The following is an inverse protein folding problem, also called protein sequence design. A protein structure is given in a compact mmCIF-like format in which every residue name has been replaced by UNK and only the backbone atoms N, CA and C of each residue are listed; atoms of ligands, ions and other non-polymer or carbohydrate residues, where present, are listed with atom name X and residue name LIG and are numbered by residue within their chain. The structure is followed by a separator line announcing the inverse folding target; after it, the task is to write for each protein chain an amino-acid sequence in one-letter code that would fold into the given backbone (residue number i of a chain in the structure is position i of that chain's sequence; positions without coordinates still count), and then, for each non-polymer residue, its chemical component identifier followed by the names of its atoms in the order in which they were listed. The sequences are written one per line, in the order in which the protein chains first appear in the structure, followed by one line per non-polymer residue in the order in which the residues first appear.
data_IF_438971336844
#
_entry.id   IF_438971336844
#
_cell.length_a   1.000
_cell.length_b   1.000
_cell.length_c   1.000
_cell.angle_alpha   90.00
_cell.angle_beta   90.00
_cell.angle_gamma   90.00
#
_symmetry.space_group_name_H-M   'P 1'
#
loop_
_entity.id
_entity.type
_entity.pdbx_description
1 polymer ?
#
# COMPACT_ATOMS: atom_id res chain seq x y z
N UNK A 1 21.56 -1.04 6.00
CA UNK A 1 22.17 -0.11 4.52
C UNK A 1 23.92 -0.20 4.49
N UNK A 2 24.14 -0.87 3.54
CA UNK A 2 25.92 -0.62 3.02
C UNK A 2 26.00 0.74 2.31
N UNK A 3 27.25 1.24 2.45
CA UNK A 3 27.59 2.70 1.59
C UNK A 3 27.98 2.35 0.38
N UNK A 4 28.03 1.16 -0.45
CA UNK A 4 28.26 1.20 -1.40
C UNK A 4 26.76 0.85 -1.98
N UNK A 5 25.82 0.24 -1.82
CA UNK A 5 24.33 0.86 -2.03
C UNK A 5 23.62 2.22 -2.35
N UNK A 6 23.88 3.01 -1.64
CA UNK A 6 23.56 4.44 -1.48
C UNK A 6 23.73 5.26 -3.07
N UNK A 7 25.32 5.02 -3.27
CA UNK A 7 26.62 5.48 -4.04
C UNK A 7 25.66 5.31 -5.71
N UNK A 8 25.10 4.38 -5.65
CA UNK A 8 24.53 3.83 -6.70
C UNK A 8 23.57 4.02 -7.08
N UNK A 9 22.46 4.92 -6.03
CA UNK A 9 21.41 4.96 -6.64
C UNK A 9 21.52 6.08 -7.00
N UNK A 10 21.90 6.92 -6.23
CA UNK A 10 22.41 8.35 -6.11
C UNK A 10 23.09 8.84 -7.31
N UNK A 11 23.86 8.00 -8.38
CA UNK A 11 24.68 8.15 -9.18
C UNK A 11 23.37 7.45 -10.73
N UNK A 12 22.29 7.11 -10.62
CA UNK A 12 21.97 7.18 -11.53
C UNK A 12 20.43 7.79 -11.65
N UNK A 13 20.34 9.14 -10.29
CA UNK A 13 19.23 9.76 -10.25
C UNK A 13 18.08 9.69 -9.95
N UNK A 14 17.90 8.38 -8.79
CA UNK A 14 17.22 7.92 -8.50
C UNK A 14 16.89 8.88 -7.22
N UNK A 15 15.81 9.19 -6.11
CA UNK A 15 16.03 9.45 -4.81
C UNK A 15 14.65 9.18 -4.62
N UNK A 16 14.84 8.36 -3.38
CA UNK A 16 13.56 7.48 -2.61
C UNK A 16 13.06 8.68 -1.65
N UNK A 17 12.26 8.92 -2.20
CA UNK A 17 11.48 9.91 -1.34
C UNK A 17 11.28 9.62 0.27
N UNK A 18 11.84 10.84 1.20
CA UNK A 18 11.66 10.57 2.38
C UNK A 18 10.02 10.02 3.27
N UNK A 19 9.86 9.29 3.79
CA UNK A 19 8.36 8.88 4.34
C UNK A 19 8.36 8.97 5.83
N UNK A 20 8.65 10.43 6.69
CA UNK A 20 9.26 10.16 7.62
C UNK A 20 7.60 9.92 8.81
N UNK A 21 6.56 10.41 8.55
CA UNK A 21 5.23 10.45 9.03
C UNK A 21 4.89 8.40 8.52
N UNK A 22 5.13 8.28 7.82
CA UNK A 22 4.77 7.10 7.47
C UNK A 22 5.91 5.55 8.18
N UNK A 23 7.20 6.34 8.33
CA UNK A 23 7.79 5.51 9.40
C UNK A 23 7.64 5.66 10.68
N UNK A 24 6.89 7.08 11.14
CA UNK A 24 6.84 7.18 12.47
C UNK A 24 5.17 6.22 13.27
N UNK A 25 4.77 6.19 11.44
CA UNK A 25 3.28 5.70 12.02
C UNK A 25 3.13 3.98 12.18
N UNK A 26 3.88 3.37 11.39
CA UNK A 26 3.89 1.96 11.19
C UNK A 26 4.65 1.20 12.20
N UNK A 27 4.15 0.03 13.06
CA UNK A 27 4.85 -0.32 14.01
C UNK A 27 5.88 -1.12 13.83
N UNK A 28 6.06 -1.71 12.38
CA UNK A 28 7.35 -2.19 11.59
C UNK A 28 7.29 -2.41 10.34
N UNK A 29 9.11 -2.43 9.99
CA UNK A 29 9.21 -2.33 8.42
C UNK A 29 8.83 -4.15 8.20
N UNK A 30 8.60 -3.56 7.03
CA UNK A 30 8.85 -5.07 5.81
C UNK A 30 9.90 -6.01 6.09
N UNK A 31 9.90 -7.24 6.44
CA UNK A 31 10.60 -8.44 6.86
C UNK A 31 11.66 -8.15 5.67
N UNK A 32 13.47 -8.11 5.69
CA UNK A 32 13.75 -8.15 4.61
C UNK A 32 13.94 -9.49 3.28
N UNK A 33 13.06 -10.34 4.56
CA UNK A 33 13.29 -12.11 4.08
C UNK A 33 11.96 -11.69 2.71
N UNK A 34 10.62 -11.15 3.19
CA UNK A 34 9.49 -10.47 2.12
C UNK A 34 10.47 -10.12 0.97
N UNK A 35 11.62 -8.67 0.70
CA UNK A 35 11.93 -7.83 -0.12
C UNK A 35 12.72 -8.84 -0.81
N UNK A 36 13.72 -10.09 -0.20
CA UNK A 36 14.25 -10.86 -0.73
C UNK A 36 13.70 -11.64 -2.10
N UNK A 37 12.38 -12.42 -1.51
CA UNK A 37 11.46 -12.53 -2.11
C UNK A 37 10.91 -12.39 -3.22
N UNK A 38 10.09 -11.18 -2.17
CA UNK A 38 9.76 -10.27 -3.55
C UNK A 38 10.56 -10.05 -5.20
N UNK A 39 11.65 -9.30 -4.39
CA UNK A 39 12.88 -9.11 -6.20
C UNK A 39 13.14 -10.30 -6.70
N UNK A 40 12.91 -11.84 -6.09
CA UNK A 40 12.84 -12.63 -6.87
C UNK A 40 11.92 -13.28 -7.55
N UNK A 41 10.42 -12.56 -7.51
CA UNK A 41 9.15 -12.68 -7.95
C UNK A 41 8.47 -11.67 -8.29
N UNK A 42 9.14 -10.98 -9.47
CA UNK A 42 8.87 -9.27 -9.30
C UNK A 42 7.26 -9.84 -10.53
N UNK A 43 7.21 -11.29 -11.28
CA UNK A 43 6.04 -11.39 -11.77
C UNK A 43 5.14 -11.65 -10.69
N UNK A 44 4.82 -12.19 -9.62
CA UNK A 44 4.06 -12.32 -8.87
C UNK A 44 3.53 -11.04 -8.40
N UNK A 45 4.88 -10.46 -7.76
CA UNK A 45 4.64 -8.68 -7.39
C UNK A 45 3.85 -7.69 -8.15
N UNK A 46 4.31 -7.12 -9.57
CA UNK A 46 3.49 -6.71 -10.20
C UNK A 46 1.87 -7.34 -10.66
N UNK A 47 1.63 -8.64 -11.05
CA UNK A 47 0.52 -9.16 -10.74
C UNK A 47 -0.50 -8.85 -9.66
N UNK A 48 -0.17 -9.37 -8.74
CA UNK A 48 -1.23 -8.68 -7.22
C UNK A 48 -1.09 -7.32 -7.38
N UNK A 49 -0.01 -5.84 -6.99
CA UNK A 49 0.32 -4.97 -7.32
C UNK A 49 -0.81 -4.39 -8.45
N UNK A 50 -1.04 -4.76 -9.37
CA UNK A 50 -2.08 -4.33 -10.64
C UNK A 50 -3.89 -4.47 -10.00
N UNK A 51 -3.50 -5.91 -9.10
CA UNK A 51 -5.24 -5.95 -8.42
C UNK A 51 -4.95 -5.00 -7.38
N UNK A 52 -4.57 -4.60 -6.57
CA UNK A 52 -3.86 -3.88 -5.48
C UNK A 52 -5.07 -2.42 -5.93
N UNK A 53 -3.87 -1.76 -7.31
CA UNK A 53 -4.52 -0.51 -7.41
C UNK A 53 -6.01 -1.23 -8.11
N UNK A 54 -6.40 -1.93 -8.25
CA UNK A 54 -7.83 -1.89 -9.13
C UNK A 54 -9.25 -2.08 -7.66
N UNK A 55 -8.56 -3.03 -6.45
CA UNK A 55 -8.84 -2.89 -5.09
C UNK A 55 -9.21 -1.49 -4.24
N UNK A 56 -8.34 -0.69 -4.62
CA UNK A 56 -8.13 0.22 -4.03
C UNK A 56 -9.40 1.40 -4.43
N UNK A 57 -9.23 1.50 -5.91
CA UNK A 57 -10.57 2.21 -6.72
C UNK A 57 -11.75 1.83 -6.35
N UNK A 58 -11.82 0.33 -6.33
CA UNK A 58 -13.02 0.06 -5.81
C UNK A 58 -13.99 0.51 -4.69
N UNK A 59 -12.72 0.41 -3.46
CA UNK A 59 -13.00 0.47 -1.76
C UNK A 59 -13.74 1.92 -2.27
N UNK A 60 -12.92 3.07 -2.88
CA UNK A 60 -13.27 4.37 -2.76
C UNK A 60 -14.49 4.56 -3.18
N UNK A 61 -14.77 4.12 -4.66
CA UNK A 61 -15.67 3.68 -5.00
C UNK A 61 -16.88 3.24 -3.91
N UNK A 62 -16.84 2.21 -3.41
CA UNK A 62 -17.88 1.58 -2.55
C UNK A 62 -18.14 2.43 -1.19
N UNK A 63 -16.56 3.25 -0.97
CA UNK A 63 -17.07 4.34 0.00
C UNK A 63 -17.97 5.38 -0.43
N UNK A 64 -17.85 5.89 -1.41
CA UNK A 64 -18.63 7.01 -1.48
C UNK A 64 -20.21 6.64 -2.18
N UNK A 65 -20.48 5.62 -2.72
CA UNK A 65 -21.69 4.61 -2.78
C UNK A 65 -22.44 4.43 -1.19
N UNK A 66 -21.46 4.16 -0.29
CA UNK A 66 -22.16 3.72 1.10
C UNK A 66 -22.10 4.79 1.99
N UNK A 67 -21.36 6.22 1.58
CA UNK A 67 -21.87 7.21 2.41
C UNK A 67 -21.65 8.48 1.31
N UNK A 68 -22.93 8.70 0.74
CA UNK A 68 -22.97 9.62 -0.16
C UNK A 68 -23.30 11.17 0.61
N UNK A 69 -23.69 11.29 1.81
CA UNK A 69 -23.84 12.34 2.69
C UNK A 69 -22.93 13.26 2.91
N UNK A 70 -21.51 12.82 2.58
CA UNK A 70 -19.76 13.15 2.87
C UNK A 70 -19.60 13.77 1.86
N UNK A 71 -19.69 15.29 1.35
CA UNK A 71 -19.11 15.47 0.50
C UNK A 71 -17.83 15.95 0.09
N UNK A 72 -16.98 15.88 1.64
CA UNK A 72 -15.24 16.29 1.22
C UNK A 72 -14.55 14.55 1.16
N UNK A 73 -15.99 13.28 1.61
CA UNK A 73 -15.15 12.21 1.55
C UNK A 73 -15.98 11.80 -0.19
N UNK A 74 -16.74 12.05 -0.78
CA UNK A 74 -17.34 12.04 -2.33
C UNK A 74 -15.81 12.70 -2.79
N UNK A 75 -15.34 14.10 -3.06
CA UNK A 75 -14.15 14.70 -3.43
C UNK A 75 -13.16 13.75 -3.39
N UNK A 76 -12.45 13.77 -2.47
CA UNK A 76 -11.13 13.01 -2.00
C UNK A 76 -11.40 11.11 -2.71
N UNK A 77 -12.33 10.51 -2.49
CA UNK A 77 -12.33 9.30 -2.78
C UNK A 77 -12.56 9.29 -4.37
N UNK A 78 -13.22 10.36 -5.03
CA UNK A 78 -13.03 10.60 -6.42
C UNK A 78 -11.99 10.87 -6.62
N UNK A 79 -10.62 11.87 -6.79
CA UNK A 79 -9.68 11.97 -6.63
C UNK A 79 -8.91 10.56 -6.47
N UNK A 80 -8.65 9.89 -4.98
CA UNK A 80 -8.20 8.64 -5.12
C UNK A 80 -8.56 7.71 -6.26
N UNK A 81 -10.04 7.02 -6.77
CA UNK A 81 -10.13 6.53 -7.19
C UNK A 81 -9.53 6.00 -8.19
N UNK A 82 -9.78 7.96 -9.33
CA UNK A 82 -8.93 8.09 -10.31
C UNK A 82 -7.34 7.84 -10.23
N UNK A 83 -6.73 8.41 -9.75
CA UNK A 83 -5.88 7.91 -9.57
C UNK A 83 -5.21 6.68 -9.49
N UNK A 84 -6.00 5.96 -8.63
CA UNK A 84 -5.96 4.01 -8.11
C UNK A 84 -5.80 3.25 -9.92
N UNK A 85 -6.98 4.13 -10.50
CA UNK A 85 -7.32 3.75 -11.88
C UNK A 85 -6.03 3.84 -12.91
N UNK A 86 -5.58 4.98 -12.55
CA UNK A 86 -4.06 5.47 -13.66
C UNK A 86 -3.16 4.62 -13.91
N UNK A 87 -2.49 4.10 -12.32
CA UNK A 87 -1.76 3.18 -11.67
C UNK A 87 -2.04 1.62 -12.16
N UNK A 88 -3.61 1.43 -11.84
CA UNK A 88 -3.47 0.20 -12.51
C UNK A 88 -3.16 0.16 -13.75
N UNK A 89 -3.94 1.09 -14.62
CA UNK A 89 -3.36 1.29 -16.05
C UNK A 89 -1.92 1.18 -16.74
N UNK A 90 -0.72 1.83 -16.04
CA UNK A 90 0.51 1.58 -15.69
C UNK A 90 1.12 0.45 -15.56
N UNK A 91 0.32 -0.06 -14.40
CA UNK A 91 1.13 -1.31 -14.06
C UNK A 91 1.01 -3.11 -14.83
N UNK A 92 -0.47 -2.23 -15.77
CA UNK A 92 -0.78 -3.36 -16.48
C UNK A 92 -0.05 -3.20 -17.77
N UNK A 93 0.50 -2.25 -17.79
CA UNK A 93 1.61 -1.63 -19.34
C UNK A 93 2.77 -2.50 -18.97
N UNK A 94 3.45 -1.83 -17.89
CA UNK A 94 4.57 -2.67 -17.18
C UNK A 94 4.66 -4.05 -17.33
N UNK A 95 3.40 -4.85 -17.26
CA UNK A 95 3.22 -6.43 -17.80
C UNK A 95 3.22 -6.80 -18.93
N UNK A 96 2.69 -5.34 -19.77
CA UNK A 96 2.85 -6.17 -21.09
C UNK A 96 4.33 -5.83 -21.77
N UNK A 97 4.60 -4.57 -21.20
CA UNK A 97 6.24 -5.08 -21.64
C UNK A 97 7.52 -5.92 -20.96
N UNK A 98 6.78 -6.68 -19.75
CA UNK A 98 7.33 -7.72 -19.70
C UNK A 98 6.89 -8.72 -20.42
N UNK A 99 6.35 -8.78 -21.22
CA UNK A 99 5.17 -10.39 -21.61
C UNK A 99 4.84 -10.96 -20.64
N UNK A 100 4.30 -10.59 -19.59
CA UNK A 100 3.66 -11.03 -18.29
C UNK A 100 2.43 -11.19 -18.41
N UNK A 101 1.32 -12.58 -18.98
CA UNK A 101 -0.44 -12.09 -18.83
C UNK A 101 -0.52 -11.81 -17.42
N UNK A 102 -1.37 -10.44 -17.47
CA UNK A 102 -2.09 -10.30 -16.07
C UNK A 102 -3.57 -11.38 -15.84
N UNK A 103 -3.55 -11.77 -14.80
CA UNK A 103 -4.42 -13.10 -14.32
C UNK A 103 -5.01 -12.36 -12.95
N UNK A 104 -5.97 -13.01 -12.69
CA UNK A 104 -6.57 -13.14 -11.75
C UNK A 104 -5.87 -14.05 -10.75
N UNK A 105 -5.20 -13.88 -9.32
CA UNK A 105 -4.89 -14.50 -8.70
C UNK A 105 -5.49 -14.69 -6.98
N UNK A 106 -5.11 -15.87 -6.59
CA UNK A 106 -6.23 -16.19 -5.25
C UNK A 106 -6.08 -14.72 -4.37
N UNK A 107 -6.63 -14.11 -3.74
CA UNK A 107 -6.13 -13.17 -2.89
C UNK A 107 -5.05 -13.65 -1.73
N UNK A 108 -4.11 -12.58 -0.73
CA UNK A 108 -3.19 -12.78 0.39
C UNK A 108 -4.66 -13.09 1.26
N UNK A 109 -3.79 -13.23 2.61
CA UNK A 109 -4.94 -12.85 3.70
C UNK A 109 -5.34 -11.78 4.65
N UNK A 110 -3.92 -10.43 4.25
CA UNK A 110 -3.89 -9.36 4.70
C UNK A 110 -5.14 -8.83 4.98
N UNK A 111 -5.92 -8.19 3.47
CA UNK A 111 -6.73 -7.00 3.55
C UNK A 111 -8.00 -8.00 4.47
N UNK A 112 -9.06 -9.12 4.25
CA UNK A 112 -9.18 -10.17 4.57
C UNK A 112 -9.45 -10.20 6.55
N UNK A 113 -7.95 -10.14 6.69
CA UNK A 113 -8.26 -10.57 8.50
C UNK A 113 -8.06 -9.09 9.10
N UNK A 114 -7.38 -7.88 8.54
CA UNK A 114 -7.31 -6.34 8.85
C UNK A 114 -8.84 -6.18 8.79
N UNK A 115 -9.87 -6.65 7.96
CA UNK A 115 -11.01 -5.69 7.66
C UNK A 115 -12.30 -6.82 8.40
N UNK A 116 -11.88 -7.77 9.62
CA UNK A 116 -12.51 -8.63 10.41
C UNK A 116 -12.64 -7.87 11.21
N UNK A 117 -11.67 -6.92 11.83
CA UNK A 117 -11.79 -6.23 13.24
C UNK A 117 -12.16 -4.91 13.18
N UNK A 118 -13.44 -4.57 11.76
CA UNK A 118 -14.11 -3.79 11.60
C UNK A 118 -15.10 -3.39 12.98
N UNK A 119 -15.77 -2.50 13.48
CA UNK A 119 -16.27 -2.53 14.60
C UNK A 119 -18.26 -2.62 13.43
N UNK A 120 -19.13 -3.29 14.68
CA UNK A 120 -20.39 -3.04 13.84
C UNK A 120 -21.32 -1.97 13.66
N UNK A 121 -21.20 -0.64 14.70
CA UNK A 121 -22.23 0.28 14.53
C UNK A 121 -21.75 1.00 13.38
N UNK A 122 -22.79 1.72 12.61
CA UNK A 122 -22.03 2.08 11.07
C UNK A 122 -21.10 3.56 11.49
N UNK A 123 -21.13 4.58 12.09
CA UNK A 123 -20.21 5.04 12.44
C UNK A 123 -18.85 4.81 12.86
N UNK A 124 -18.56 4.08 13.74
CA UNK A 124 -17.24 3.15 13.80
C UNK A 124 -17.17 1.74 12.70
N UNK A 125 -17.67 1.45 11.62
CA UNK A 125 -17.42 1.05 10.84
C UNK A 125 -16.91 1.69 9.83
N UNK A 126 -17.57 3.04 9.47
CA UNK A 126 -17.15 3.67 8.47
C UNK A 126 -15.49 4.89 9.03
N UNK A 127 -15.78 5.12 9.93
CA UNK A 127 -14.09 5.05 10.70
C UNK A 127 -13.12 4.56 10.39
N UNK A 128 -13.29 3.06 10.93
CA UNK A 128 -12.15 1.98 11.01
C UNK A 128 -11.95 1.84 9.66
N UNK A 129 -12.75 2.00 8.14
CA UNK A 129 -12.80 1.44 7.33
C UNK A 129 -11.45 2.62 7.03
N UNK A 130 -12.10 3.79 6.98
CA UNK A 130 -11.14 5.01 6.95
C UNK A 130 -9.38 4.79 7.32
N UNK A 131 -9.46 4.52 8.42
CA UNK A 131 -7.93 3.47 9.45
C UNK A 131 -7.62 2.79 8.65
N UNK A 132 -8.03 1.81 8.13
CA UNK A 132 -7.83 0.25 7.57
C UNK A 132 -7.26 0.97 5.99
N UNK A 133 -7.61 1.70 5.69
CA UNK A 133 -7.55 2.53 4.31
C UNK A 133 -6.13 3.25 4.33
N UNK A 134 -6.03 4.12 5.11
CA UNK A 134 -4.71 4.47 5.61
C UNK A 134 -3.56 3.26 5.88
N UNK A 135 -3.67 2.57 7.00
CA UNK A 135 -2.74 1.71 6.94
C UNK A 135 -2.24 0.94 5.92
N UNK A 136 -2.89 0.55 5.20
CA UNK A 136 -3.19 0.10 3.37
C UNK A 136 -2.44 0.78 2.64
N UNK A 137 -2.51 1.96 2.55
CA UNK A 137 -1.78 3.50 1.86
C UNK A 137 -0.56 3.27 2.41
N UNK A 138 -0.14 3.34 3.54
CA UNK A 138 0.91 3.51 4.07
C UNK A 138 2.40 2.36 4.15
N UNK A 139 1.50 0.72 4.58
CA UNK A 139 1.95 -0.17 4.45
C UNK A 139 2.90 0.06 2.56
N UNK A 140 2.02 -0.06 1.52
CA UNK A 140 2.22 -0.25 0.07
C UNK A 140 3.68 1.55 0.14
N UNK A 141 3.84 2.22 0.59
CA UNK A 141 4.69 3.15 0.35
C UNK A 141 5.65 2.85 0.71
N UNK A 142 5.54 2.33 2.36
CA UNK A 142 7.06 1.35 2.89
C UNK A 142 7.47 0.37 1.96
N UNK A 143 6.87 -0.20 1.72
CA UNK A 143 6.85 -1.40 0.68
C UNK A 143 7.51 -1.22 -0.70
N UNK A 144 6.68 0.00 -1.74
CA UNK A 144 7.77 0.23 -2.63
C UNK A 144 9.37 1.10 -2.45
N UNK A 145 9.27 1.40 -1.22
CA UNK A 145 10.51 2.37 -0.41
C UNK A 145 11.73 1.29 -0.54
N UNK A 146 11.25 0.00 0.48
CA UNK A 146 11.61 -1.05 0.36
C UNK A 146 12.45 -1.84 -0.65
N UNK A 147 11.79 -1.55 -1.70
CA UNK A 147 12.08 -2.39 -2.89
C UNK A 147 13.29 -1.30 -3.61
N UNK A 148 12.59 -0.22 -3.53
CA UNK A 148 13.65 -0.03 -4.81
C UNK A 148 15.40 -0.10 -4.71
N UNK A 149 15.82 0.01 -3.35
CA UNK A 149 17.39 -0.27 -3.68
C UNK A 149 18.19 -1.86 -4.29
N UNK A 150 16.88 -2.61 -4.02
CA UNK A 150 17.47 -4.19 -4.90
C UNK A 150 16.88 -4.39 -6.31
N UNK A 151 15.67 -3.04 -6.53
CA UNK A 151 15.35 -3.28 -8.04
C UNK A 151 16.62 -2.56 -8.45
N UNK A 152 17.19 -1.39 -8.22
CA UNK A 152 18.30 -0.54 -9.09
C UNK A 152 19.76 -2.17 -9.05
N UNK A 153 19.89 -2.32 -8.25
CA UNK A 153 21.12 -4.01 -7.73
C UNK A 153 20.65 -4.84 -8.77
N UNK A 154 19.64 -4.89 -8.97
CA UNK A 154 18.84 -5.95 -10.42
C UNK A 154 18.95 -5.24 -11.65
N UNK A 155 19.53 -4.13 -11.89
CA UNK A 155 19.52 -3.21 -12.83
C UNK A 155 17.65 -3.25 -13.48
N UNK A 156 16.82 -2.76 -12.72
CA UNK A 156 15.05 -2.41 -12.84
C UNK A 156 14.95 -1.32 -12.71
N UNK A 157 15.87 -0.74 -13.34
CA UNK A 157 16.12 0.82 -12.80
C UNK A 157 14.58 1.90 -13.16
N UNK A 158 14.23 1.24 -14.27
CA UNK A 158 12.58 1.85 -14.40
C UNK A 158 12.02 1.66 -13.62
N UNK A 159 11.59 0.43 -13.37
CA UNK A 159 10.37 0.08 -12.07
C UNK A 159 10.72 0.90 -10.82
N UNK A 160 12.25 0.80 -10.66
CA UNK A 160 12.54 1.86 -9.44
C UNK A 160 12.10 3.44 -9.35
N UNK A 161 12.11 3.69 -10.49
CA UNK A 161 11.98 5.11 -10.36
C UNK A 161 10.52 5.10 -10.50
N UNK A 162 9.38 3.97 -11.37
CA UNK A 162 8.16 3.87 -11.14
C UNK A 162 7.72 4.15 -9.60
N UNK A 163 8.45 3.02 -8.97
CA UNK A 163 7.85 3.21 -7.42
C UNK A 163 8.29 4.23 -6.86
N UNK A 164 9.78 4.81 -6.79
CA UNK A 164 9.84 6.38 -6.54
C UNK A 164 8.50 7.13 -6.42
N UNK A 165 7.65 7.53 -7.88
CA UNK A 165 7.12 8.27 -8.05
C UNK A 165 5.40 8.02 -7.21
N UNK A 166 5.57 6.33 -7.32
CA UNK A 166 3.85 5.94 -6.49
C UNK A 166 4.21 6.45 -4.88
N UNK A 167 5.60 6.64 -3.91
CA UNK A 167 5.33 6.50 -2.64
C UNK A 167 4.93 8.10 -2.45
N UNK A 168 5.00 8.99 -3.32
CA UNK A 168 4.51 10.46 -3.33
C UNK A 168 2.64 10.26 -3.44
N UNK A 169 2.10 9.31 -4.31
CA UNK A 169 0.92 9.20 -4.07
C UNK A 169 0.15 8.34 -3.02
N UNK A 170 1.06 7.41 -2.64
CA UNK A 170 0.59 6.80 -1.54
C UNK A 170 0.71 7.55 -0.60
N UNK A 171 1.68 8.39 -0.17
CA UNK A 171 1.41 8.98 1.08
C UNK A 171 0.11 10.06 1.32
N UNK A 172 0.16 10.97 -0.16
CA UNK A 172 -0.81 11.74 0.17
C UNK A 172 -2.35 10.46 -0.10
N UNK A 173 -2.69 9.78 -0.27
CA UNK A 173 -3.49 8.85 -0.05
C UNK A 173 -3.93 8.43 1.15
N UNK A 174 -2.49 7.81 2.15
CA UNK A 174 -2.48 7.77 3.96
C UNK A 174 -2.86 8.96 4.29
N UNK A 175 -2.63 9.95 4.28
CA UNK A 175 -3.14 11.32 4.88
C UNK A 175 -4.52 12.09 3.99
N UNK A 176 -4.83 11.61 3.15
CA UNK A 176 -6.05 11.61 2.44
C UNK A 176 -7.07 10.80 3.37
N UNK A 177 -7.25 9.77 3.97
CA UNK A 177 -7.76 8.37 4.69
C UNK A 177 -7.86 9.11 6.27
N UNK A 178 -6.67 9.39 6.89
CA UNK A 178 -6.25 9.53 8.60
C UNK A 178 -7.42 11.06 8.49
N UNK A 179 -7.07 12.01 7.36
CA UNK A 179 -8.02 13.45 7.88
C UNK A 179 -9.24 13.20 7.50
N UNK A 180 -9.70 12.31 6.49
CA UNK A 180 -11.23 11.51 6.47
C UNK A 180 -11.60 11.05 8.24
N UNK A 181 -11.06 10.17 8.56
CA UNK A 181 -11.23 9.59 9.77
C UNK A 181 -11.20 10.09 10.89
N UNK A 182 -10.30 11.73 10.91
CA UNK A 182 -10.76 12.63 12.17
C UNK A 182 -12.10 13.72 11.73
N UNK A 183 -11.92 13.95 10.52
CA UNK A 183 -13.10 14.93 10.32
C UNK A 183 -14.35 14.36 10.95
N UNK A 184 -15.06 13.05 10.55
CA UNK A 184 -16.49 12.42 10.46
C UNK A 184 -16.74 11.98 12.25
N UNK A 185 -15.30 12.01 12.74
CA UNK A 185 -15.39 11.44 14.15
C UNK A 185 -15.54 12.92 15.57
N UNK A 186 -16.13 12.74 16.63
CA UNK A 186 -15.40 13.91 17.43
C UNK A 186 -14.84 13.13 18.79
N UNK A 187 -14.86 11.44 18.60
CA UNK A 187 -12.94 11.06 19.19
C UNK A 187 -12.17 10.69 18.67
N UNK A 188 -10.76 10.71 19.73
CA UNK A 188 -9.75 10.57 19.55
C UNK A 188 -9.70 9.14 18.76
N UNK A 189 -9.31 9.66 17.35
CA UNK A 189 -8.73 7.93 16.23
C UNK A 189 -7.59 7.52 16.90
N UNK A 190 -6.50 8.20 17.67
CA UNK A 190 -5.23 7.66 17.99
C UNK A 190 -5.63 5.97 18.79
N UNK A 191 -6.44 6.13 19.63
CA UNK A 191 -6.44 4.66 20.18
C UNK A 191 -7.05 3.40 19.50
N UNK A 192 -7.85 3.41 18.35
CA UNK A 192 -8.27 2.47 17.38
C UNK A 192 -6.83 2.71 16.41
N UNK A 193 -6.21 3.78 15.62
CA UNK A 193 -5.50 3.32 14.89
C UNK A 193 -4.50 2.19 16.03
N UNK A 194 -3.73 2.78 17.18
CA UNK A 194 -2.89 1.70 17.38
C UNK A 194 -2.94 0.40 17.75
N UNK A 195 -4.71 -0.08 17.82
CA UNK A 195 -5.36 -1.32 17.79
C UNK A 195 -5.37 -2.02 16.78
N UNK A 196 -5.60 -1.12 15.65
CA UNK A 196 -5.51 -2.24 14.16
C UNK A 196 -4.05 -2.08 13.72
N UNK A 197 -3.24 -1.31 13.89
CA UNK A 197 -1.56 -1.14 13.32
C UNK A 197 -1.10 -2.55 14.51
N UNK A 198 -1.62 -2.85 15.44
CA UNK A 198 -0.65 -3.83 16.11
C UNK A 198 -1.49 -5.67 15.94
N UNK A 199 -2.61 -5.16 15.16
CA UNK A 199 -2.72 -6.59 14.23
C UNK A 199 -1.87 -6.52 12.56
N UNK A 200 -1.96 -4.95 12.16
CA UNK A 200 -1.01 -5.07 10.67
C UNK A 200 0.42 -5.96 11.30
N UNK A 201 1.10 -5.29 12.09
CA UNK A 201 2.02 -5.37 12.66
C UNK A 201 2.22 -7.14 12.88
N UNK A 202 1.30 -8.11 13.20
CA UNK A 202 1.10 -9.40 13.36
C UNK A 202 0.90 -9.99 12.27
N UNK A 203 0.14 -9.24 10.91
CA UNK A 203 0.39 -9.80 9.83
C UNK A 203 1.01 -9.49 9.26
N UNK A 204 2.37 -8.60 9.06
CA UNK A 204 3.69 -8.83 8.18
C UNK A 204 4.78 -9.41 8.73
N UNK A 205 4.78 -9.44 9.93
CA UNK A 205 5.87 -10.46 10.62
C UNK A 205 5.48 -11.84 10.67
N UNK A 206 4.58 -12.18 10.57
CA UNK A 206 4.18 -13.56 10.67
C UNK A 206 4.34 -14.82 9.30
N UNK A 207 4.58 -15.82 9.53
CA UNK A 207 4.72 -16.46 8.31
C UNK A 207 3.38 -16.68 7.00
N UNK A 208 3.58 -16.23 6.02
CA UNK A 208 2.16 -16.47 5.16
C UNK A 208 3.22 -17.35 3.87
N UNK A 209 2.02 -18.54 3.74
CA UNK A 209 2.11 -19.89 2.63
C UNK A 209 1.86 -18.46 1.19
N UNK A 210 1.45 -17.92 1.25
CA UNK A 210 0.23 -16.84 -0.01
C UNK A 210 1.61 -15.56 -0.35
N UNK A 211 2.47 -15.63 -1.26
CA UNK A 211 2.82 -14.84 -1.44
C UNK A 211 2.03 -13.67 -2.24
N UNK A 212 2.21 -12.50 -1.86
CA UNK A 212 1.54 -11.32 -1.96
C UNK A 212 2.20 -9.84 -1.55
N UNK A 213 2.06 -8.70 -2.78
CA UNK A 213 2.68 -7.73 -2.45
C UNK A 213 2.08 -7.54 -0.64
N UNK A 214 1.07 -7.58 -0.12
CA UNK A 214 0.72 -6.98 1.34
C UNK A 214 0.49 -8.69 2.10
N UNK A 215 1.07 -9.78 2.00
CA UNK A 215 1.62 -11.01 2.79
C UNK A 215 2.59 -10.96 3.80
N UNK A 216 2.86 -12.02 4.64
CA UNK A 216 3.73 -11.58 6.10
C UNK A 216 4.95 -12.24 5.04
N UNK A 217 5.70 -13.17 5.97
CA UNK A 217 7.27 -13.19 5.96
C UNK A 217 6.47 -14.96 5.15
N UNK A 218 7.64 -14.68 3.48
CA UNK A 218 7.35 -16.05 2.96
C UNK A 218 7.65 -17.18 3.89
N UNK A 219 6.59 -18.79 3.75
CA UNK A 219 7.44 -19.50 4.25
C UNK A 219 7.01 -20.42 3.37
#
# INVERSE_FOLDING_TARGET
MSVIETSSIETLGIEIPAIPEIDAFLLCVTPQAWVDYALKNLDVVLIDHALCEKKAASTAISLMHRYPQYDELLDKMTALAREELTHFKQVINLLRERGITYQNIAPGRYAGKIFKHLRTSELGHFIDALIIGAIIEARSCERFAALVPGLVTQGEVALAGYYCSLIKAEARHFEGYLYLAELYTDEPIAPRVASLLAIEQQLIQSPDTKFRFHSGVPC
#
